data_IF_139089164983
#
_entry.id   IF_139089164983
#
_cell.length_a   1.000
_cell.length_b   1.000
_cell.length_c   1.000
_cell.angle_alpha   90.00
_cell.angle_beta   90.00
_cell.angle_gamma   90.00
#
_symmetry.space_group_name_H-M   'P 1'
#
loop_
_entity.id
_entity.type
_entity.pdbx_description
1 polymer ?
#
# COMPACT_ATOMS: atom_id res chain seq x y z
N UNK A 1 0.93 -15.22 -52.27
CA UNK A 1 2.04 -14.68 -50.89
C UNK A 1 0.95 -13.25 -49.87
N UNK A 2 0.25 -13.01 -49.62
CA UNK A 2 -0.81 -12.10 -49.21
C UNK A 2 -1.25 -11.95 -48.09
N UNK A 3 -2.14 -13.66 -47.78
CA UNK A 3 -2.30 -13.42 -46.43
C UNK A 3 -2.13 -14.41 -45.65
N UNK A 4 -1.09 -14.90 -45.95
CA UNK A 4 0.12 -15.53 -44.94
C UNK A 4 0.82 -13.80 -43.83
N UNK A 5 1.07 -12.79 -44.68
CA UNK A 5 1.19 -11.47 -44.33
C UNK A 5 0.57 -10.72 -43.75
N UNK A 6 -1.33 -10.85 -44.03
CA UNK A 6 -1.71 -10.28 -43.20
C UNK A 6 -2.12 -10.85 -41.83
N UNK A 7 -2.06 -12.55 -41.68
CA UNK A 7 -2.51 -13.05 -40.42
C UNK A 7 -1.11 -13.20 -39.47
N UNK A 8 0.12 -12.43 -40.12
CA UNK A 8 1.34 -12.02 -39.13
C UNK A 8 1.19 -11.05 -38.30
N UNK A 9 0.61 -10.08 -39.42
CA UNK A 9 0.66 -8.50 -38.71
C UNK A 9 -0.30 -8.93 -37.83
N UNK A 10 -1.52 -9.48 -38.33
CA UNK A 10 -2.89 -9.80 -36.98
C UNK A 10 -2.15 -10.20 -35.96
N UNK A 11 -1.54 -11.08 -35.76
CA UNK A 11 -0.85 -11.60 -34.36
C UNK A 11 -0.06 -10.32 -33.51
N UNK A 12 1.05 -10.21 -34.42
CA UNK A 12 1.89 -9.12 -33.82
C UNK A 12 0.67 -8.05 -33.24
N UNK A 13 0.21 -7.28 -34.08
CA UNK A 13 -0.97 -6.03 -33.34
C UNK A 13 -1.57 -6.67 -32.34
N UNK A 14 -2.08 -8.02 -32.13
CA UNK A 14 -2.91 -8.69 -30.75
C UNK A 14 -1.88 -8.69 -29.61
N UNK A 15 -1.10 -9.57 -29.76
CA UNK A 15 0.40 -9.26 -28.93
C UNK A 15 0.58 -8.18 -28.37
N UNK A 16 1.04 -7.30 -29.23
CA UNK A 16 1.26 -5.59 -28.71
C UNK A 16 -0.15 -5.24 -27.70
N UNK A 17 -1.21 -5.37 -28.13
CA UNK A 17 -2.28 -4.77 -26.94
C UNK A 17 -2.28 -6.12 -25.70
N UNK A 18 -1.98 -7.04 -25.73
CA UNK A 18 -1.87 -7.83 -24.38
C UNK A 18 -0.82 -6.83 -23.23
N UNK A 19 0.30 -6.32 -23.75
CA UNK A 19 1.20 -5.84 -23.16
C UNK A 19 0.86 -4.67 -21.87
N UNK A 20 0.16 -5.09 -20.96
CA UNK A 20 0.51 -4.37 -19.37
C UNK A 20 -0.72 -3.36 -19.01
N UNK A 21 -1.74 -3.58 -18.10
CA UNK A 21 -2.55 -3.05 -17.13
C UNK A 21 -1.18 -2.57 -16.58
N UNK A 22 -0.80 -1.03 -16.41
CA UNK A 22 -0.17 -0.84 -15.25
C UNK A 22 -0.93 -0.42 -14.40
N UNK A 23 -1.22 -1.72 -13.78
CA UNK A 23 -1.65 -1.66 -11.80
C UNK A 23 -0.59 -1.00 -10.94
N UNK A 24 -0.96 0.22 -10.63
CA UNK A 24 0.20 0.98 -10.07
C UNK A 24 -0.19 2.28 -9.57
N UNK A 25 0.48 2.77 -8.56
CA UNK A 25 0.04 4.43 -8.00
C UNK A 25 1.06 5.20 -8.60
N UNK A 26 0.84 6.19 -8.79
CA UNK A 26 2.32 7.14 -9.20
C UNK A 26 2.61 6.97 -7.67
N UNK A 27 4.66 7.36 -8.52
CA UNK A 27 5.48 7.29 -7.82
C UNK A 27 5.33 8.53 -6.57
N UNK A 28 4.94 9.95 -6.80
CA UNK A 28 4.88 10.50 -6.26
C UNK A 28 3.45 10.67 -4.96
N UNK A 29 2.65 9.57 -5.12
CA UNK A 29 1.96 9.18 -4.21
C UNK A 29 2.21 7.82 -3.30
N UNK A 30 2.97 7.50 -3.75
CA UNK A 30 3.63 6.13 -2.92
C UNK A 30 4.71 6.62 -2.37
N UNK A 31 5.39 7.94 -2.28
CA UNK A 31 6.47 8.62 -1.39
C UNK A 31 5.74 9.65 -0.27
N UNK A 32 3.92 9.80 -0.11
CA UNK A 32 3.46 10.33 0.95
C UNK A 32 3.33 9.31 2.14
N UNK A 33 3.71 7.90 1.90
CA UNK A 33 3.67 6.73 2.65
C UNK A 33 4.60 6.68 3.61
N UNK A 34 5.06 7.10 5.01
CA UNK A 34 5.58 7.27 6.24
C UNK A 34 6.58 8.85 6.49
N UNK A 35 5.41 9.92 4.86
CA UNK A 35 5.41 11.27 5.28
C UNK A 35 4.31 11.73 6.39
N UNK A 36 3.32 12.10 5.02
CA UNK A 36 2.16 12.57 5.65
C UNK A 36 1.12 11.56 5.89
N UNK A 37 1.27 10.17 5.30
CA UNK A 37 0.49 8.86 5.23
C UNK A 37 1.17 8.09 6.77
N UNK A 38 0.11 7.11 7.20
CA UNK A 38 0.83 5.86 8.28
C UNK A 38 1.19 4.81 7.05
N UNK A 39 2.09 3.64 7.51
CA UNK A 39 2.64 2.80 6.15
C UNK A 39 1.18 2.17 5.81
N UNK A 40 0.30 2.12 6.82
CA UNK A 40 -1.33 1.80 5.80
C UNK A 40 -2.14 2.56 4.58
N UNK A 41 -1.43 4.02 4.47
CA UNK A 41 -2.28 4.83 3.90
C UNK A 41 -3.67 5.68 4.40
N UNK A 42 -3.52 6.15 5.63
CA UNK A 42 -4.13 6.64 6.64
C UNK A 42 -3.71 8.06 6.70
N UNK A 43 -3.98 9.27 6.68
CA UNK A 43 -3.39 10.57 7.26
C UNK A 43 -3.20 10.34 8.85
N UNK A 44 -1.54 10.95 9.03
CA UNK A 44 -0.85 10.81 10.47
C UNK A 44 -1.44 12.16 11.30
N UNK A 45 -2.10 13.17 10.74
CA UNK A 45 -2.41 14.33 11.31
C UNK A 45 -3.28 13.92 12.70
N UNK A 46 -4.66 13.10 12.40
CA UNK A 46 -5.49 13.30 13.14
C UNK A 46 -6.46 13.75 12.92
N UNK A 47 -7.44 14.04 13.40
CA UNK A 47 -9.04 15.27 12.72
C UNK A 47 -8.89 16.45 13.41
N UNK A 48 -9.22 17.16 13.04
CA UNK A 48 -9.60 18.62 13.37
C UNK A 48 -10.48 19.01 14.65
N UNK A 49 -11.47 17.79 14.78
CA UNK A 49 -12.06 17.73 16.22
C UNK A 49 -11.11 17.24 17.44
N UNK A 50 -9.95 17.42 17.42
CA UNK A 50 -9.44 16.66 18.28
C UNK A 50 -9.79 15.52 18.94
N UNK A 51 -10.76 14.64 18.18
CA UNK A 51 -11.18 12.73 18.97
C UNK A 51 -10.11 12.42 18.29
N UNK A 52 -9.56 12.15 17.23
CA UNK A 52 -8.17 11.22 16.90
C UNK A 52 -7.26 11.98 16.66
N UNK A 53 -6.17 11.32 17.80
CA UNK A 53 -4.71 11.63 18.13
C UNK A 53 -4.01 11.38 16.38
N UNK A 54 -2.93 12.47 16.07
CA UNK A 54 -1.69 12.09 15.41
C UNK A 54 -1.25 10.91 15.75
N UNK A 55 -1.43 10.36 14.48
CA UNK A 55 -0.54 9.08 14.73
C UNK A 55 0.93 9.36 14.72
N UNK A 56 1.26 8.43 15.97
CA UNK A 56 2.79 8.98 16.33
C UNK A 56 3.86 7.31 16.06
N UNK A 57 3.43 6.32 15.57
CA UNK A 57 4.60 4.92 14.79
C UNK A 57 3.80 4.12 15.84
N UNK A 58 2.41 3.92 16.59
CA UNK A 58 1.34 2.66 17.23
C UNK A 58 2.35 2.02 18.28
N UNK A 59 2.76 0.59 18.80
CA UNK A 59 2.99 0.02 19.85
C UNK A 59 4.56 0.08 18.91
N UNK A 60 5.73 0.90 19.49
CA UNK A 60 7.41 0.51 19.08
C UNK A 60 8.03 0.02 20.09
N UNK A 61 7.10 -0.07 21.35
CA UNK A 61 8.27 -0.68 22.19
C UNK A 61 6.85 -2.14 22.68
N UNK A 62 7.64 -3.24 23.20
CA UNK A 62 6.36 -3.98 23.82
C UNK A 62 6.09 -3.43 25.62
N UNK A 63 4.92 -3.56 25.64
CA UNK A 63 4.16 -3.13 26.92
C UNK A 63 4.95 -3.64 28.09
N UNK A 64 5.77 -3.19 29.12
CA UNK A 64 6.37 -3.63 30.13
C UNK A 64 5.73 -5.47 30.65
N UNK A 65 4.63 -5.33 30.59
CA UNK A 65 3.70 -6.87 31.25
C UNK A 65 4.30 -7.65 30.14
N UNK A 66 4.69 -6.99 29.25
CA UNK A 66 5.12 -8.53 27.66
C UNK A 66 6.34 -9.23 28.24
N UNK A 67 5.85 -10.85 28.10
CA UNK A 67 6.87 -11.84 27.81
C UNK A 67 7.23 -12.79 26.99
N UNK A 68 8.23 -13.31 26.80
CA UNK A 68 7.86 -14.57 25.91
C UNK A 68 7.16 -15.65 26.04
N UNK A 69 5.86 -16.02 25.38
CA UNK A 69 5.68 -17.32 25.68
C UNK A 69 3.91 -16.76 26.62
N UNK A 70 3.80 -15.75 27.09
CA UNK A 70 2.50 -15.44 27.35
C UNK A 70 1.70 -14.92 25.86
N UNK A 71 0.03 -14.71 26.43
CA UNK A 71 -0.59 -13.92 25.42
C UNK A 71 -0.57 -12.57 25.55
N UNK A 72 -0.61 -11.95 24.85
CA UNK A 72 -0.26 -10.85 24.36
C UNK A 72 -0.88 -9.57 25.01
N UNK A 73 -0.42 -8.82 26.02
CA UNK A 73 -1.27 -7.97 26.82
C UNK A 73 -2.07 -6.87 26.10
N UNK A 74 -2.77 -6.54 27.13
CA UNK A 74 -3.23 -5.19 26.05
C UNK A 74 -2.74 -3.89 26.10
N UNK A 75 -2.23 -3.63 24.85
CA UNK A 75 -1.29 -2.14 24.76
C UNK A 75 -2.13 -0.75 25.55
N UNK A 76 -3.78 -1.03 25.56
CA UNK A 76 -4.21 0.33 25.95
C UNK A 76 -4.96 0.11 27.47
N UNK A 77 -5.07 -0.35 28.40
CA UNK A 77 -5.19 -0.91 29.52
C UNK A 77 -6.49 0.48 29.87
N UNK A 78 -7.57 -0.07 30.12
CA UNK A 78 -8.25 1.26 30.93
C UNK A 78 -7.83 1.43 32.05
#
# INVERSE_FOLDING_TARGET
MTIRKVRLLGAIIGLSMAAGLQAGVPQAQADRLGRDLTPMGGEKAGNKEGTIPAWEGGITRPPSTYKVGIFHPDPFPT
#
